data_IF_738185999963
#
_entry.id   IF_738185999963
#
_cell.length_a   1.000
_cell.length_b   1.000
_cell.length_c   1.000
_cell.angle_alpha   90.00
_cell.angle_beta   90.00
_cell.angle_gamma   90.00
#
_symmetry.space_group_name_H-M   'P 1'
#
loop_
_entity.id
_entity.type
_entity.pdbx_description
1 polymer ?
#
# COMPACT_ATOMS: atom_id res chain seq x y z
N UNK A 1 -19.06 -8.39 21.78
CA UNK A 1 -18.98 -9.27 20.35
C UNK A 1 -18.08 -8.08 19.65
N UNK A 2 -17.14 -8.85 19.06
CA UNK A 2 -16.36 -8.09 17.62
C UNK A 2 -16.61 -8.89 16.58
N UNK A 3 -17.39 -8.03 15.31
CA UNK A 3 -17.54 -8.41 14.08
C UNK A 3 -16.91 -8.06 13.13
N UNK A 4 -16.48 -9.34 12.44
CA UNK A 4 -15.68 -9.11 10.58
C UNK A 4 -15.90 -9.26 9.74
N UNK A 5 -15.73 -8.21 9.09
CA UNK A 5 -16.18 -8.35 7.53
C UNK A 5 -15.27 -8.35 6.44
N UNK A 6 -14.75 -8.55 5.22
CA UNK A 6 -13.64 -8.64 4.32
C UNK A 6 -14.46 -8.20 3.28
N UNK A 7 -13.45 -7.49 2.35
CA UNK A 7 -13.24 -6.55 0.73
C UNK A 7 -11.64 -7.12 -0.01
N UNK A 8 -12.18 -7.79 -0.57
CA UNK A 8 -10.80 -8.15 -1.91
C UNK A 8 -11.12 -7.31 -3.08
N UNK A 9 -9.96 -6.81 -3.63
CA UNK A 9 -9.93 -6.39 -5.21
C UNK A 9 -8.48 -7.02 -5.64
N UNK A 10 -9.44 -7.07 -6.83
CA UNK A 10 -8.30 -8.03 -8.02
C UNK A 10 -7.72 -7.08 -9.35
N UNK A 11 -7.19 -7.57 -10.00
CA UNK A 11 -7.10 -7.02 -11.15
C UNK A 11 -6.12 -5.83 -11.40
N UNK A 12 -5.11 -5.95 -10.90
CA UNK A 12 -4.34 -4.53 -9.98
C UNK A 12 -2.95 -4.74 -10.79
N UNK A 13 -2.50 -5.31 -12.13
CA UNK A 13 -1.54 -5.60 -12.88
C UNK A 13 -0.32 -4.48 -12.77
N UNK A 14 0.39 -4.94 -11.91
CA UNK A 14 1.50 -4.16 -11.80
C UNK A 14 2.87 -4.92 -11.68
N UNK A 15 3.61 -3.65 -12.04
CA UNK A 15 5.40 -4.26 -12.51
C UNK A 15 5.92 -3.64 -10.90
N UNK A 16 7.09 -4.55 -10.56
CA UNK A 16 8.06 -4.02 -9.86
C UNK A 16 9.63 -4.59 -9.76
N UNK A 17 10.57 -3.75 -9.12
CA UNK A 17 11.60 -4.45 -8.91
C UNK A 17 12.39 -4.54 -7.44
N UNK A 18 12.78 -4.83 -7.05
CA UNK A 18 13.41 -5.43 -5.64
C UNK A 18 15.01 -4.81 -5.68
N UNK A 19 15.76 -4.30 -5.28
CA UNK A 19 17.10 -4.07 -5.31
C UNK A 19 17.20 -4.95 -3.91
N UNK A 20 18.42 -5.48 -3.47
CA UNK A 20 18.78 -6.66 -2.38
C UNK A 20 20.57 -5.75 -2.47
N UNK A 21 20.51 -6.33 -0.99
CA UNK A 21 21.90 -5.50 -0.95
C UNK A 21 23.07 -6.17 -2.02
N UNK A 22 24.33 -5.28 -1.47
CA UNK A 22 25.24 -5.42 -2.37
C UNK A 22 26.45 -6.85 -2.29
N UNK A 23 26.66 -7.28 -3.05
CA UNK A 23 27.63 -8.83 -2.94
C UNK A 23 28.79 -8.55 -2.21
N UNK A 24 29.50 -9.24 -2.17
CA UNK A 24 30.59 -9.14 -1.42
C UNK A 24 32.04 -8.19 -1.86
N UNK A 25 31.46 -8.04 -2.97
CA UNK A 25 32.24 -6.73 -3.96
C UNK A 25 31.84 -5.43 -4.01
N UNK A 26 30.64 -5.03 -3.35
CA UNK A 26 29.72 -3.71 -3.68
C UNK A 26 28.70 -4.23 -4.87
N UNK A 27 28.79 -4.90 -5.41
CA UNK A 27 27.87 -4.82 -7.16
C UNK A 27 26.71 -5.18 -6.37
N UNK A 28 25.13 -4.90 -7.21
CA UNK A 28 23.92 -4.83 -6.52
C UNK A 28 23.59 -6.46 -7.03
N UNK A 29 23.17 -6.85 -6.31
CA UNK A 29 22.88 -8.35 -6.50
C UNK A 29 21.67 -8.21 -7.55
N UNK A 30 21.86 -9.54 -8.89
CA UNK A 30 21.72 -9.19 -10.53
C UNK A 30 20.41 -9.86 -10.44
N UNK A 31 19.93 -10.93 -9.54
CA UNK A 31 19.06 -11.90 -9.45
C UNK A 31 17.38 -11.25 -10.15
N UNK A 32 16.56 -12.27 -10.51
CA UNK A 32 15.72 -11.53 -11.70
C UNK A 32 14.53 -10.59 -10.90
N UNK A 33 14.51 -10.58 -9.51
CA UNK A 33 13.69 -9.74 -8.78
C UNK A 33 14.04 -8.35 -8.75
N UNK A 34 15.46 -8.50 -9.06
CA UNK A 34 15.99 -7.20 -9.10
C UNK A 34 15.91 -6.63 -10.96
N UNK A 35 15.22 -6.92 -11.77
CA UNK A 35 14.56 -6.45 -12.50
C UNK A 35 13.18 -6.21 -12.76
N UNK A 36 12.32 -5.21 -13.76
CA UNK A 36 11.30 -5.06 -13.73
C UNK A 36 10.47 -6.00 -14.25
N UNK A 37 9.71 -6.38 -13.53
CA UNK A 37 8.58 -8.02 -12.99
C UNK A 37 7.21 -7.57 -12.48
N UNK A 38 6.32 -8.17 -13.17
CA UNK A 38 5.35 -8.03 -12.82
C UNK A 38 3.88 -9.02 -12.84
N UNK A 39 2.73 -8.83 -11.82
CA UNK A 39 2.09 -9.98 -12.13
C UNK A 39 0.63 -9.24 -12.04
N UNK A 40 -0.27 -9.88 -12.00
CA UNK A 40 -2.06 -9.25 -11.43
C UNK A 40 -1.79 -9.60 -9.61
N UNK A 41 -1.73 -8.12 -8.89
CA UNK A 41 -1.77 -8.51 -7.68
C UNK A 41 -3.06 -8.17 -7.17
N UNK A 42 -3.53 -8.99 -5.95
CA UNK A 42 -5.00 -8.32 -5.54
C UNK A 42 -4.23 -8.44 -4.31
N UNK A 43 -5.20 -7.22 -3.03
CA UNK A 43 -5.66 -7.01 -1.77
C UNK A 43 -7.13 -7.37 -1.17
N UNK A 44 -6.60 -7.81 -0.43
CA UNK A 44 -7.51 -8.21 0.84
C UNK A 44 -7.53 -7.18 2.00
N UNK A 45 -8.47 -7.25 2.74
CA UNK A 45 -9.08 -6.50 3.79
C UNK A 45 -10.14 -7.53 4.72
N UNK A 46 -9.10 -7.13 5.90
CA UNK A 46 -10.08 -7.82 7.03
C UNK A 46 -10.48 -6.35 7.61
N UNK A 47 -11.39 -6.39 8.25
CA UNK A 47 -12.19 -4.99 9.02
C UNK A 47 -12.56 -5.76 9.86
N UNK A 48 -12.42 -4.92 11.42
CA UNK A 48 -13.14 -5.05 12.86
C UNK A 48 -13.57 -4.26 13.29
N UNK A 49 -14.38 -4.29 14.25
CA UNK A 49 -15.35 -3.42 14.86
C UNK A 49 -16.44 -3.24 15.54
N UNK A 50 -17.21 -2.00 16.14
CA UNK A 50 -18.73 -2.77 16.13
C UNK A 50 -19.38 -2.08 14.85
N UNK A 51 -20.40 -2.32 15.00
CA UNK A 51 -21.56 -2.46 14.18
C UNK A 51 -22.56 -1.39 13.72
N UNK A 52 -22.53 -0.41 13.21
CA UNK A 52 -23.59 0.94 13.47
C UNK A 52 -25.39 0.33 13.20
N UNK A 53 -26.02 1.11 12.92
CA UNK A 53 -27.64 1.32 13.18
C UNK A 53 -28.14 0.23 12.32
N UNK A 54 -27.47 -0.14 10.97
CA UNK A 54 -27.69 -1.24 10.27
C UNK A 54 -26.76 -2.75 10.30
N UNK A 55 -26.38 -2.66 11.53
CA UNK A 55 -25.38 -3.76 11.46
C UNK A 55 -24.11 -3.91 10.59
N UNK A 56 -23.53 -2.71 10.31
CA UNK A 56 -22.71 -3.24 9.07
C UNK A 56 -21.43 -2.63 9.98
N UNK A 57 -20.35 -3.02 9.87
CA UNK A 57 -18.89 -2.84 10.48
C UNK A 57 -18.16 -1.76 9.27
N UNK A 58 -18.30 -2.07 8.49
CA UNK A 58 -18.50 -0.78 7.15
C UNK A 58 -18.79 -0.72 6.09
N UNK A 59 -20.06 0.15 5.59
CA UNK A 59 -20.30 0.08 4.15
C UNK A 59 -19.41 -0.09 2.98
N UNK A 60 -19.76 -1.23 2.16
CA UNK A 60 -19.28 -1.52 1.26
C UNK A 60 -19.10 -0.21 0.22
N UNK A 61 -20.27 0.24 0.01
CA UNK A 61 -20.02 1.46 -0.66
C UNK A 61 -19.04 2.80 -0.66
N UNK A 62 -19.10 2.59 0.75
CA UNK A 62 -17.61 3.65 1.59
C UNK A 62 -16.84 3.25 0.70
N UNK A 63 -16.29 2.23 0.06
CA UNK A 63 -15.15 1.51 -0.02
C UNK A 63 -14.31 2.28 -1.28
N UNK A 64 -15.23 2.90 -2.50
CA UNK A 64 -14.92 3.26 -3.47
C UNK A 64 -13.42 4.46 -3.43
N UNK A 65 -13.70 4.98 -2.20
CA UNK A 65 -11.83 5.73 -2.39
C UNK A 65 -10.89 4.76 -2.34
N UNK A 66 -10.65 4.00 -1.66
CA UNK A 66 -9.68 2.60 -1.42
C UNK A 66 -9.57 2.00 -2.71
N UNK A 67 -10.41 1.71 -3.71
CA UNK A 67 -10.41 1.21 -4.74
C UNK A 67 -9.63 2.10 -5.48
N UNK A 68 -9.96 3.26 -5.72
CA UNK A 68 -9.40 4.63 -6.43
C UNK A 68 -7.52 4.73 -5.95
N UNK A 69 -7.49 4.55 -4.50
CA UNK A 69 -6.49 4.50 -4.42
C UNK A 69 -5.74 3.22 -4.49
N UNK A 70 -6.31 1.85 -4.54
CA UNK A 70 -5.13 1.24 -5.18
C UNK A 70 -5.14 1.30 -6.43
N UNK A 71 -6.36 1.31 -7.22
CA UNK A 71 -5.96 1.64 -8.84
C UNK A 71 -5.07 2.50 -9.20
N UNK A 72 -4.45 3.49 -8.15
CA UNK A 72 -3.57 4.63 -8.69
C UNK A 72 -2.51 4.35 -8.05
N UNK A 73 -2.53 3.06 -7.11
CA UNK A 73 -0.27 2.97 -6.85
C UNK A 73 -0.40 1.50 -7.64
N UNK A 74 -0.89 0.73 -7.97
CA UNK A 74 -0.75 -0.54 -8.27
C UNK A 74 -2.18 -0.80 -9.56
N UNK A 75 -2.50 -0.26 -10.30
CA UNK A 75 -2.80 -0.76 -11.87
C UNK A 75 -2.06 -0.08 -13.06
N UNK A 76 -1.80 -1.12 -13.89
CA UNK A 76 -1.16 -0.56 -14.88
C UNK A 76 0.17 0.82 -14.26
N UNK A 77 0.96 0.11 -13.11
CA UNK A 77 1.99 1.31 -12.65
C UNK A 77 3.09 0.38 -12.76
N UNK A 78 4.20 0.69 -12.23
CA UNK A 78 5.65 0.30 -11.93
C UNK A 78 5.86 0.63 -10.32
N UNK A 79 6.72 -0.47 -9.66
CA UNK A 79 6.74 0.31 -7.68
C UNK A 79 8.57 0.07 -7.78
N UNK A 80 8.91 1.41 -7.23
CA UNK A 80 10.33 1.08 -6.87
C UNK A 80 10.14 1.31 -5.24
N UNK A 81 11.32 1.15 -4.32
CA UNK A 81 11.75 1.43 -3.19
C UNK A 81 12.08 2.96 -3.45
N UNK A 82 12.06 3.42 -2.16
CA UNK A 82 12.36 5.02 -2.13
C UNK A 82 13.85 5.08 -1.81
N UNK A 83 14.86 3.95 -1.49
CA UNK A 83 15.65 3.71 -1.22
C UNK A 83 16.25 3.06 -2.12
N UNK A 84 15.78 2.19 -3.21
CA UNK A 84 16.57 1.62 -4.44
C UNK A 84 17.62 2.89 -5.25
N UNK A 85 18.98 1.98 -5.01
CA UNK A 85 19.86 3.03 -6.03
C UNK A 85 19.84 3.31 -6.76
N UNK A 86 18.72 2.87 -8.14
CA UNK A 86 18.53 3.19 -9.13
C UNK A 86 17.25 3.77 -9.35
N UNK A 87 17.02 4.10 -8.25
CA UNK A 87 15.85 5.01 -8.34
C UNK A 87 15.73 6.07 -9.31
N UNK A 88 16.71 7.10 -9.76
CA UNK A 88 16.76 8.49 -11.11
C UNK A 88 16.74 8.04 -12.02
N UNK A 89 17.17 6.38 -12.30
CA UNK A 89 17.00 5.78 -13.47
C UNK A 89 15.76 5.21 -13.91
N UNK A 90 14.85 4.43 -12.74
CA UNK A 90 13.28 4.95 -12.73
C UNK A 90 12.67 6.20 -12.81
N UNK A 91 13.06 7.12 -12.58
CA UNK A 91 12.26 8.53 -12.61
C UNK A 91 12.48 9.39 -14.05
N UNK A 92 13.73 8.54 -14.24
CA UNK A 92 13.90 9.58 -15.87
C UNK A 92 13.25 8.28 -16.72
N UNK A 93 12.93 7.08 -16.82
CA UNK A 93 12.13 6.22 -17.51
C UNK A 93 10.73 6.70 -17.04
N UNK A 94 10.45 7.38 -16.06
CA UNK A 94 8.85 8.15 -16.12
C UNK A 94 8.71 9.25 -16.97
N UNK A 95 9.75 9.76 -16.69
CA UNK A 95 9.79 11.62 -17.06
C UNK A 95 9.69 10.94 -18.40
N UNK A 96 10.68 10.26 -19.25
CA UNK A 96 10.39 9.44 -20.63
C UNK A 96 9.25 8.81 -21.41
N UNK A 97 7.97 8.86 -20.36
CA UNK A 97 6.98 8.42 -20.24
C UNK A 97 6.86 6.72 -20.62
N UNK A 98 8.16 5.96 -20.41
CA UNK A 98 8.23 4.57 -20.41
C UNK A 98 7.46 3.45 -19.58
N UNK A 99 7.18 3.93 -18.26
CA UNK A 99 6.28 3.94 -17.17
C UNK A 99 5.94 4.91 -16.61
N UNK A 100 4.86 4.39 -15.73
CA UNK A 100 3.93 4.91 -14.49
C UNK A 100 4.16 4.46 -13.42
N UNK A 101 5.31 5.69 -12.91
CA UNK A 101 5.98 5.04 -12.09
C UNK A 101 5.38 5.32 -10.28
N UNK A 102 5.32 4.37 -9.41
CA UNK A 102 4.82 4.79 -7.80
C UNK A 102 6.31 4.64 -7.13
N UNK A 103 6.44 4.78 -6.03
CA UNK A 103 7.76 5.24 -4.97
C UNK A 103 7.17 4.84 -4.15
N UNK A 104 7.32 3.73 -3.36
CA UNK A 104 6.73 3.27 -1.65
C UNK A 104 8.07 3.19 -0.81
N UNK A 105 7.41 3.89 0.21
CA UNK A 105 8.30 4.39 1.27
C UNK A 105 9.88 3.29 2.05
N UNK A 106 8.91 2.10 1.85
CA UNK A 106 9.37 1.14 2.83
C UNK A 106 10.08 -0.04 1.89
N UNK A 107 9.83 -0.06 0.50
CA UNK A 107 10.04 -1.50 -0.23
C UNK A 107 8.68 -1.69 -1.26
N UNK A 108 8.99 -2.60 -2.22
CA UNK A 108 7.88 -2.71 -3.27
C UNK A 108 7.44 -4.46 -3.26
N UNK A 109 8.19 -5.28 -1.86
CA UNK A 109 7.80 -6.51 -1.50
C UNK A 109 6.11 -6.42 -1.22
N UNK A 110 5.67 -8.22 -0.87
CA UNK A 110 4.25 -8.10 -0.68
C UNK A 110 4.14 -7.66 0.89
N UNK A 111 4.95 -7.78 1.74
CA UNK A 111 4.94 -7.30 3.26
C UNK A 111 5.09 -6.04 3.02
N UNK A 112 5.75 -4.96 2.38
CA UNK A 112 5.94 -3.46 2.62
C UNK A 112 4.76 -3.36 2.02
N UNK A 113 4.15 -3.46 0.75
CA UNK A 113 3.21 -3.14 0.36
C UNK A 113 1.74 -3.59 1.32
N UNK A 114 1.71 -4.35 1.99
CA UNK A 114 0.74 -4.91 3.07
C UNK A 114 1.12 -3.79 3.80
N UNK A 115 1.77 -3.30 4.68
CA UNK A 115 1.99 -1.91 5.72
C UNK A 115 1.86 -1.16 5.20
N UNK A 116 2.51 -0.63 3.86
CA UNK A 116 1.74 0.64 2.92
C UNK A 116 0.49 0.99 2.96
N UNK A 117 -0.51 -0.13 2.31
CA UNK A 117 -1.79 -0.13 2.20
C UNK A 117 -2.22 0.23 3.37
N UNK A 118 -1.63 -0.71 4.29
CA UNK A 118 -2.89 -0.40 6.04
C UNK A 118 -2.49 1.13 6.59
N UNK A 119 -0.75 1.58 6.55
CA UNK A 119 -0.78 2.95 6.90
C UNK A 119 -1.73 3.86 6.11
N UNK A 120 -1.95 4.15 4.57
CA UNK A 120 -2.50 4.64 4.24
C UNK A 120 -4.03 5.03 4.01
N UNK A 121 -4.99 3.85 4.67
CA UNK A 121 -6.21 2.86 3.90
C UNK A 121 -6.60 2.90 5.31
N UNK A 122 -6.12 2.60 6.90
CA UNK A 122 -6.72 2.61 7.95
C UNK A 122 -7.46 3.97 8.72
N UNK A 123 -6.76 5.02 8.45
CA UNK A 123 -6.93 6.26 8.92
C UNK A 123 -8.47 7.09 8.09
N UNK A 124 -8.96 6.34 6.82
CA UNK A 124 -9.49 6.58 6.22
C UNK A 124 -10.97 5.86 6.56
N UNK A 125 -10.51 5.04 6.67
CA UNK A 125 -11.95 3.87 7.19
C UNK A 125 -12.14 4.63 9.21
N UNK A 126 -11.15 4.42 9.50
CA UNK A 126 -11.55 4.93 10.79
C UNK A 126 -12.19 6.31 10.78
N UNK A 127 -12.08 7.17 10.07
CA UNK A 127 -12.66 8.41 9.95
C UNK A 127 -14.50 8.15 9.01
N UNK A 128 -14.14 7.43 8.14
CA UNK A 128 -15.79 7.21 7.56
C UNK A 128 -16.74 6.24 8.69
N UNK A 129 -16.31 5.71 9.60
CA UNK A 129 -16.80 5.05 10.28
C UNK A 129 -16.95 5.73 11.80
N UNK A 130 -16.64 6.62 12.14
CA UNK A 130 -16.51 7.48 13.41
C UNK A 130 -15.87 7.41 14.58
N UNK A 131 -15.19 6.24 14.09
CA UNK A 131 -13.69 5.25 14.66
C UNK A 131 -14.54 3.89 15.24
N UNK A 132 -15.12 3.88 14.67
CA UNK A 132 -15.90 2.56 15.19
C UNK A 132 -15.21 1.58 14.67
N UNK A 133 -14.80 1.38 13.06
CA UNK A 133 -14.30 0.25 12.83
C UNK A 133 -12.79 0.79 12.37
N UNK A 134 -11.56 -0.49 12.17
CA UNK A 134 -10.56 -0.68 11.88
C UNK A 134 -9.71 -1.90 11.02
N UNK A 135 -9.24 -1.58 10.22
CA UNK A 135 -8.15 -2.69 9.19
C UNK A 135 -7.83 -3.38 10.63
N UNK A 136 -8.08 -4.79 10.72
CA UNK A 136 -7.04 -5.76 11.39
C UNK A 136 -6.19 -6.44 10.84
N UNK A 137 -6.34 -6.62 9.12
CA UNK A 137 -5.65 -7.40 8.68
C UNK A 137 -5.43 -6.91 6.87
N UNK A 138 -4.37 -6.71 6.16
CA UNK A 138 -3.77 -6.30 5.12
C UNK A 138 -3.10 -7.29 4.38
N UNK A 139 -3.86 -8.58 3.22
CA UNK A 139 -2.95 -9.41 2.60
C UNK A 139 -3.14 -9.13 1.27
N UNK A 140 -1.62 -8.49 0.75
CA UNK A 140 -1.31 -8.66 -0.71
C UNK A 140 -0.90 -9.69 -1.30
N UNK A 141 -1.49 -10.16 -2.24
CA UNK A 141 -1.16 -11.23 -3.37
C UNK A 141 -0.04 -11.01 -4.58
N UNK A 142 0.76 -11.64 -4.23
CA UNK A 142 1.83 -11.40 -6.08
C UNK A 142 1.05 -12.08 -7.24
N UNK A 143 0.33 -13.20 -7.11
CA UNK A 143 -0.47 -14.24 -7.78
C UNK A 143 -0.99 -15.33 -6.74
N UNK A 144 -1.64 -16.04 -7.23
CA UNK A 144 -2.63 -17.23 -6.69
C UNK A 144 -1.73 -18.02 -5.56
N UNK A 145 -0.53 -18.19 -5.85
CA UNK A 145 0.85 -19.31 -4.52
C UNK A 145 1.29 -18.25 -3.67
N UNK A 146 1.64 -16.68 -3.92
CA UNK A 146 2.68 -15.79 -3.08
C UNK A 146 1.59 -15.12 -2.28
N UNK A 147 1.73 -14.82 -1.25
CA UNK A 147 0.93 -13.63 -0.28
C UNK A 147 1.60 -13.28 1.05
N UNK A 148 1.74 -12.42 1.23
CA UNK A 148 1.82 -11.61 2.44
C UNK A 148 0.92 -11.23 3.04
N UNK A 149 0.75 -10.96 4.70
CA UNK A 149 0.02 -10.03 5.30
C UNK A 149 0.51 -9.96 6.35
N UNK A 150 -0.24 -8.30 7.12
CA UNK A 150 0.01 -8.21 8.72
C UNK A 150 -1.64 -8.14 9.14
N UNK A 151 -1.12 -8.42 10.40
CA UNK A 151 -2.30 -8.64 11.32
C UNK A 151 -1.87 -7.47 12.58
N UNK A 152 -2.79 -6.41 12.47
CA UNK A 152 -3.49 -5.41 13.12
C UNK A 152 -4.06 -5.62 14.80
N UNK A 153 -3.13 -5.12 15.91
CA UNK A 153 -3.84 -5.23 17.05
C UNK A 153 -4.89 -3.98 17.05
N UNK A 154 -6.19 -4.17 17.52
CA UNK A 154 -6.99 -2.88 17.97
C UNK A 154 -6.52 -1.77 18.64
N UNK A 155 -5.49 -1.63 19.58
CA UNK A 155 -5.22 -0.55 20.13
C UNK A 155 -3.74 0.14 19.01
N UNK A 156 -3.31 -0.56 18.30
CA UNK A 156 -2.42 -0.07 17.54
C UNK A 156 -2.96 0.45 16.28
N UNK A 157 -4.01 0.15 15.98
CA UNK A 157 -4.82 0.40 14.80
C UNK A 157 -5.79 1.77 15.43
N UNK A 158 -6.10 1.64 16.89
CA UNK A 158 -6.43 3.05 17.07
C UNK A 158 -5.95 3.68 17.56
N UNK A 159 -4.82 3.65 17.75
CA UNK A 159 -3.54 5.25 17.70
C UNK A 159 -3.09 5.56 16.64
N UNK A 160 -3.41 5.70 15.12
CA UNK A 160 -2.76 5.81 14.04
C UNK A 160 -3.10 7.55 14.24
N UNK A 161 -2.31 8.02 13.81
CA UNK A 161 -1.80 9.32 13.34
C UNK A 161 0.03 9.77 13.80
N UNK A 162 0.50 8.78 14.36
CA UNK A 162 1.85 8.81 14.93
C UNK A 162 2.81 7.90 14.15
N UNK A 163 2.84 7.06 13.67
CA UNK A 163 3.80 5.92 12.83
C UNK A 163 4.08 6.63 11.64
N UNK A 164 3.03 7.40 11.02
CA UNK A 164 3.41 7.88 9.36
C UNK A 164 4.56 9.28 9.15
N UNK A 165 4.62 10.09 10.87
CA UNK A 165 5.59 11.14 11.09
C UNK A 165 7.07 10.48 10.82
N UNK A 166 7.12 9.59 11.15
CA UNK A 166 8.76 9.23 11.58
C UNK A 166 9.51 8.75 10.13
N UNK A 167 8.77 8.00 9.04
CA UNK A 167 9.16 7.75 7.84
C UNK A 167 9.16 8.53 6.46
N UNK A 168 7.74 9.55 6.54
CA UNK A 168 7.66 10.89 5.43
C UNK A 168 8.59 11.89 5.98
N UNK A 169 9.34 12.01 6.84
CA UNK A 169 10.60 12.81 7.33
C UNK A 169 11.96 12.31 6.46
N UNK A 170 12.06 11.69 5.77
CA UNK A 170 13.05 11.02 5.16
C UNK A 170 13.04 11.04 3.77
N UNK A 171 11.67 11.30 2.98
CA UNK A 171 11.54 11.38 1.48
C UNK A 171 10.83 12.26 1.09
N UNK A 172 11.61 13.96 1.50
CA UNK A 172 11.28 15.19 1.24
C UNK A 172 11.49 15.13 -0.34
N UNK A 173 12.03 14.68 -0.75
CA UNK A 173 12.72 14.66 -2.34
C UNK A 173 11.60 14.63 -2.99
N UNK A 174 10.66 13.56 -2.68
CA UNK A 174 9.53 13.20 -3.37
C UNK A 174 8.63 13.72 -3.95
N UNK A 175 8.20 15.43 -4.00
CA UNK A 175 6.95 16.24 -3.75
C UNK A 175 7.14 16.53 -5.13
N UNK A 176 7.43 15.29 -6.64
CA UNK A 176 6.37 15.55 -8.16
C UNK A 176 5.26 14.30 -7.87
N UNK A 177 4.99 13.16 -7.12
CA UNK A 177 4.28 12.53 -6.88
C UNK A 177 3.33 13.14 -5.93
N UNK A 178 1.68 12.60 -5.99
CA UNK A 178 0.54 12.58 -5.13
C UNK A 178 1.15 12.19 -3.78
N UNK A 179 0.82 12.91 -2.56
CA UNK A 179 0.82 11.96 -1.28
C UNK A 179 0.24 10.63 -1.10
N UNK A 180 0.57 9.57 -1.19
CA UNK A 180 -0.56 8.76 -0.71
C UNK A 180 -1.24 8.54 0.01
N UNK A 181 -1.72 9.48 1.37
CA UNK A 181 -2.89 9.76 1.63
C UNK A 181 -4.04 10.70 0.87
N UNK A 182 -3.12 11.56 -0.12
CA UNK A 182 -4.00 12.79 -0.70
C UNK A 182 -5.21 11.91 -1.50
N UNK A 183 -5.45 11.42 -2.12
CA UNK A 183 -6.67 10.57 -2.53
C UNK A 183 -7.76 10.23 -1.44
N UNK A 184 -7.41 9.68 -0.50
CA UNK A 184 -8.44 9.19 0.75
C UNK A 184 -9.02 10.42 2.04
N UNK A 185 -7.86 11.37 1.96
CA UNK A 185 -7.86 12.81 2.64
C UNK A 185 -9.65 13.28 1.93
N UNK A 186 -9.31 12.94 0.13
CA UNK A 186 -11.01 13.81 0.15
C UNK A 186 -12.15 13.18 0.12
N UNK A 187 -12.32 12.48 0.69
CA UNK A 187 -13.14 11.87 1.05
C UNK A 187 -13.67 11.48 2.80
N UNK A 188 -12.02 11.45 3.20
CA UNK A 188 -12.87 11.58 4.89
C UNK A 188 -13.55 12.96 5.10
N UNK A 189 -14.09 12.48 6.01
CA UNK A 189 -15.29 13.72 6.98
C UNK A 189 -14.66 14.57 8.06
#
# INVERSE_FOLDING_TARGET
>A
MKLRCTKSYFNLPVAHMQWFDTNETGEPCTGPCAKWHGYDRSVHFEFAGEPDEHGWIVGFGDLKPVKEFLEFYFDHTALIAADDPRIEKAIQAHEDELVDLRILPYGVSMEMSSIFIWEQVNPFIYSVTDGRSYISRVECREHEKNSAFIEIEEKVALKQGKLTKRYLQQYTTWRRFVKPGDILKKYAK
#
